data_IF_632846285687
#
_entry.id   IF_632846285687
#
_cell.length_a   1.000
_cell.length_b   1.000
_cell.length_c   1.000
_cell.angle_alpha   90.00
_cell.angle_beta   90.00
_cell.angle_gamma   90.00
#
_symmetry.space_group_name_H-M   'P 1'
#
loop_
_entity.id
_entity.type
_entity.pdbx_description
1 polymer ?
#
# COMPACT_ATOMS: atom_id res chain seq x y z
N UNK A 1 1.77 58.81 1.84
CA UNK A 1 0.79 57.70 1.15
C UNK A 1 0.91 57.17 2.73
N UNK A 2 -0.16 56.86 3.24
CA UNK A 2 -0.60 56.01 4.78
C UNK A 2 -0.49 54.78 4.17
N UNK A 3 0.74 53.85 4.45
CA UNK A 3 0.55 52.29 4.72
C UNK A 3 -0.33 52.17 5.87
N UNK A 4 -1.30 51.70 5.26
CA UNK A 4 -2.37 51.11 6.15
C UNK A 4 -1.66 49.47 6.54
N UNK A 5 -0.93 49.39 7.56
CA UNK A 5 -0.56 48.00 7.69
C UNK A 5 -2.00 47.05 7.69
N UNK A 6 -2.13 45.87 6.85
CA UNK A 6 -3.04 45.03 6.50
C UNK A 6 -3.75 44.63 8.40
N UNK A 7 -5.47 44.82 8.43
CA UNK A 7 -5.51 44.19 9.37
C UNK A 7 -5.55 42.84 9.74
N UNK A 8 -4.94 42.38 10.82
CA UNK A 8 -4.63 40.92 10.84
C UNK A 8 -6.16 40.49 11.91
N UNK A 9 -6.97 39.43 11.31
CA UNK A 9 -7.98 39.17 12.33
C UNK A 9 -7.35 38.30 13.83
N UNK A 10 -7.41 38.41 14.50
CA UNK A 10 -6.96 37.61 15.96
C UNK A 10 -7.04 36.56 16.03
N UNK A 11 -8.40 35.90 15.56
CA UNK A 11 -8.97 34.47 15.30
C UNK A 11 -8.48 34.11 14.49
N UNK A 12 -8.14 34.55 12.94
CA UNK A 12 -7.18 33.86 12.25
C UNK A 12 -5.81 33.46 11.98
N UNK A 13 -5.41 34.78 12.88
CA UNK A 13 -3.96 34.67 13.26
C UNK A 13 -3.53 33.44 14.29
N UNK A 14 -4.52 33.43 15.03
CA UNK A 14 -5.04 32.77 16.22
C UNK A 14 -4.69 30.83 15.87
N UNK A 15 -5.50 30.98 14.93
CA UNK A 15 -5.81 29.49 14.05
C UNK A 15 -5.10 28.64 13.15
N UNK A 16 -4.35 29.94 12.29
CA UNK A 16 -3.44 29.58 10.96
C UNK A 16 -2.15 29.68 11.99
N UNK A 17 -1.86 29.50 13.40
CA UNK A 17 -0.46 29.63 13.61
C UNK A 17 0.04 27.97 13.75
N UNK A 18 0.88 27.88 13.19
CA UNK A 18 1.86 26.34 13.02
C UNK A 18 1.81 25.68 14.50
N UNK A 19 2.12 26.40 15.59
CA UNK A 19 2.23 26.05 17.35
C UNK A 19 0.90 26.32 17.71
N UNK A 20 0.07 26.01 17.21
CA UNK A 20 -1.17 26.52 17.94
C UNK A 20 -1.18 25.37 19.13
N UNK A 21 -1.33 24.33 18.52
CA UNK A 21 -1.14 22.96 19.56
C UNK A 21 0.37 22.39 20.66
N UNK A 22 1.45 22.75 19.55
CA UNK A 22 2.48 22.94 20.86
C UNK A 22 2.60 23.83 21.58
N UNK A 23 2.29 25.78 21.63
CA UNK A 23 1.74 26.28 22.93
C UNK A 23 0.51 26.06 23.53
N UNK A 24 0.84 25.77 24.91
CA UNK A 24 -0.24 25.54 25.96
C UNK A 24 -1.22 26.84 26.03
N UNK A 25 -0.29 28.23 25.83
CA UNK A 25 -1.26 29.17 25.93
C UNK A 25 -2.07 29.70 24.96
N UNK A 26 -1.72 29.43 23.53
CA UNK A 26 -2.46 29.59 22.34
C UNK A 26 -3.57 28.31 22.16
N UNK A 27 -3.35 27.22 22.47
CA UNK A 27 -4.29 26.15 22.64
C UNK A 27 -4.89 26.46 23.70
N UNK A 28 -5.17 26.82 25.30
CA UNK A 28 -5.78 26.88 25.87
C UNK A 28 -6.96 28.35 25.36
N UNK A 29 -6.06 29.24 24.96
CA UNK A 29 -6.74 30.44 24.15
C UNK A 29 -8.52 29.77 23.23
N UNK A 30 -7.74 29.29 22.47
CA UNK A 30 -8.28 28.33 21.23
C UNK A 30 -9.79 28.17 22.21
N UNK A 31 -9.31 27.21 22.86
CA UNK A 31 -10.18 25.75 23.88
C UNK A 31 -11.22 27.12 24.69
N UNK A 32 -11.12 28.19 25.13
CA UNK A 32 -11.61 29.45 25.46
C UNK A 32 -12.71 29.90 24.61
N UNK A 33 -11.98 30.20 23.84
CA UNK A 33 -12.98 31.11 22.13
C UNK A 33 -14.05 29.80 22.16
N UNK A 34 -13.77 28.75 21.93
CA UNK A 34 -14.88 27.34 21.31
C UNK A 34 -15.43 27.25 22.56
N UNK A 35 -15.41 27.73 23.73
CA UNK A 35 -16.44 27.04 24.68
C UNK A 35 -17.26 28.25 24.77
N UNK A 36 -16.54 29.79 24.52
CA UNK A 36 -18.15 30.99 24.49
C UNK A 36 -18.61 30.92 23.42
N UNK A 37 -18.63 30.16 22.35
CA UNK A 37 -20.01 30.07 21.37
C UNK A 37 -21.33 29.68 22.08
N UNK A 38 -21.93 30.24 21.89
CA UNK A 38 -23.46 30.29 22.34
C UNK A 38 -24.28 28.91 22.10
N UNK A 39 -23.78 28.90 20.50
CA UNK A 39 -24.45 27.99 19.42
C UNK A 39 -23.73 26.60 19.46
N UNK A 40 -24.92 25.83 20.48
CA UNK A 40 -24.37 24.54 20.55
C UNK A 40 -24.17 23.90 19.28
N UNK A 41 -24.48 23.98 18.11
CA UNK A 41 -24.24 22.98 16.84
C UNK A 41 -22.69 23.75 16.70
N UNK A 42 -22.09 24.73 16.27
CA UNK A 42 -21.14 25.43 15.83
C UNK A 42 -19.93 25.28 16.88
N UNK A 43 -20.17 25.26 18.34
CA UNK A 43 -19.77 25.01 19.62
C UNK A 43 -18.95 23.43 18.98
N UNK A 44 -19.68 22.11 19.18
CA UNK A 44 -19.63 21.00 18.30
C UNK A 44 -18.73 21.11 17.47
N UNK A 45 -18.94 21.43 16.34
CA UNK A 45 -17.76 21.30 15.23
C UNK A 45 -16.89 21.55 15.40
N UNK A 46 -16.49 23.01 15.98
CA UNK A 46 -15.25 23.50 16.54
C UNK A 46 -14.63 23.00 17.06
N UNK A 47 -15.28 21.84 18.46
CA UNK A 47 -14.38 21.19 19.07
C UNK A 47 -13.99 20.02 18.51
N UNK A 48 -14.61 19.42 17.49
CA UNK A 48 -14.15 17.79 17.18
C UNK A 48 -13.04 17.97 15.88
N UNK A 49 -13.59 19.57 15.34
CA UNK A 49 -12.39 20.58 14.37
C UNK A 49 -10.74 20.20 15.36
N UNK A 50 -10.82 20.86 16.30
CA UNK A 50 -9.46 21.12 17.38
C UNK A 50 -9.33 19.85 17.43
N UNK A 51 -10.14 18.89 18.23
CA UNK A 51 -9.35 17.81 18.86
C UNK A 51 -8.78 16.73 17.19
N UNK A 52 -9.64 16.36 16.05
CA UNK A 52 -8.94 16.43 14.64
C UNK A 52 -7.62 16.55 14.34
N UNK A 53 -7.03 18.13 14.12
CA UNK A 53 -6.45 19.08 14.06
C UNK A 53 -5.23 18.12 14.58
N UNK A 54 -5.23 18.49 16.61
CA UNK A 54 -4.54 17.69 17.35
C UNK A 54 -4.06 16.19 16.95
N UNK A 55 -4.68 15.34 16.77
CA UNK A 55 -4.56 13.91 15.94
C UNK A 55 -4.04 14.16 14.92
N UNK A 56 -3.71 14.88 14.18
CA UNK A 56 -2.82 14.88 12.78
C UNK A 56 -1.59 15.12 13.10
N UNK A 57 -1.81 16.44 14.46
CA UNK A 57 -0.49 16.93 14.61
C UNK A 57 0.96 15.78 15.25
N UNK A 58 0.22 15.19 15.82
CA UNK A 58 0.75 14.19 16.68
C UNK A 58 0.76 12.74 15.76
N UNK A 59 -0.04 12.99 15.02
CA UNK A 59 0.50 11.95 13.73
C UNK A 59 2.01 12.44 12.82
N UNK A 60 1.76 13.56 12.31
CA UNK A 60 2.87 14.37 11.73
C UNK A 60 4.10 14.17 12.90
N UNK A 61 4.17 14.07 13.59
CA UNK A 61 5.14 13.86 15.00
C UNK A 61 5.85 12.47 14.98
N UNK A 62 4.86 11.19 14.67
CA UNK A 62 5.22 9.87 14.54
C UNK A 62 6.13 9.77 13.45
N UNK A 63 6.03 10.68 12.28
CA UNK A 63 6.77 10.70 11.37
C UNK A 63 8.38 11.27 11.32
N UNK A 64 8.55 11.77 12.72
CA UNK A 64 9.76 12.32 13.27
C UNK A 64 10.56 11.12 14.25
N UNK A 65 10.03 10.05 14.04
CA UNK A 65 10.46 9.03 14.96
C UNK A 65 11.86 8.65 14.07
N UNK A 66 12.60 7.87 15.58
CA UNK A 66 14.14 7.07 14.97
C UNK A 66 13.51 5.99 13.44
N UNK A 67 12.97 5.31 13.41
CA UNK A 67 12.44 4.13 12.60
C UNK A 67 12.19 5.05 11.02
N UNK A 68 11.10 6.39 11.18
CA UNK A 68 10.88 7.02 9.77
C UNK A 68 12.15 7.46 9.06
N UNK A 69 12.77 7.95 9.73
CA UNK A 69 14.37 8.80 9.97
C UNK A 69 15.19 7.99 9.51
N UNK A 70 15.57 6.50 10.22
CA UNK A 70 16.37 5.78 9.97
C UNK A 70 16.27 5.12 8.64
N UNK A 71 14.80 4.97 7.91
CA UNK A 71 14.69 4.32 6.65
C UNK A 71 14.81 5.36 6.15
N UNK A 72 14.17 6.77 5.92
CA UNK A 72 15.07 7.88 5.22
C UNK A 72 16.34 7.95 4.56
N UNK A 73 17.10 8.01 5.73
CA UNK A 73 18.71 7.79 5.36
C UNK A 73 19.14 7.02 4.60
N UNK A 74 18.91 5.60 5.08
CA UNK A 74 19.60 4.43 4.71
C UNK A 74 18.88 3.75 3.36
N UNK A 75 17.49 4.15 2.95
CA UNK A 75 16.98 3.47 1.62
C UNK A 75 18.08 3.99 0.65
N UNK A 76 18.91 4.92 0.45
CA UNK A 76 19.41 5.42 -1.01
C UNK A 76 20.64 3.70 -0.81
N UNK A 77 20.75 3.03 -0.22
CA UNK A 77 22.39 2.33 0.06
C UNK A 77 21.74 1.34 0.68
N UNK A 78 20.90 1.12 0.55
CA UNK A 78 19.96 -0.57 1.39
C UNK A 78 20.95 -1.78 0.21
N UNK A 79 20.33 -1.24 -0.79
CA UNK A 79 21.02 -2.31 -2.03
C UNK A 79 22.72 -2.53 -2.76
N UNK A 80 22.80 -1.52 -2.02
CA UNK A 80 24.85 -1.06 -2.41
C UNK A 80 25.92 -1.56 -1.46
N UNK A 81 25.08 -2.15 -0.13
CA UNK A 81 25.83 -2.21 0.64
C UNK A 81 25.86 -3.94 0.73
N UNK A 82 27.53 -4.19 0.96
CA UNK A 82 27.59 -5.46 0.62
C UNK A 82 27.48 -6.09 2.59
N UNK A 83 27.40 -5.83 3.61
CA UNK A 83 27.49 -6.17 4.75
C UNK A 83 25.81 -6.30 4.89
N UNK A 84 25.28 -7.55 4.96
CA UNK A 84 24.31 -8.46 4.96
C UNK A 84 23.36 -8.11 6.50
N UNK A 85 24.72 -7.60 7.39
CA UNK A 85 23.55 -7.38 8.69
C UNK A 85 23.44 -6.18 8.98
N UNK A 86 23.56 -4.87 8.06
CA UNK A 86 22.91 -4.03 7.66
C UNK A 86 21.60 -4.05 6.97
N UNK A 87 21.76 -4.93 5.73
CA UNK A 87 20.93 -5.23 5.31
C UNK A 87 19.91 -6.21 5.99
N UNK A 88 19.57 -6.70 6.38
CA UNK A 88 18.25 -7.55 7.81
C UNK A 88 18.30 -6.24 8.90
N UNK A 89 19.07 -5.46 9.30
CA UNK A 89 18.43 -3.87 10.35
C UNK A 89 17.83 -3.64 9.48
N UNK A 90 17.64 -3.29 8.12
CA UNK A 90 16.87 -2.05 7.57
C UNK A 90 15.98 -2.94 7.22
N UNK A 91 15.72 -4.28 6.57
CA UNK A 91 14.79 -4.78 6.30
C UNK A 91 13.78 -4.81 7.77
N UNK A 92 14.29 -4.85 8.98
CA UNK A 92 13.68 -5.18 10.92
C UNK A 92 13.17 -3.62 10.29
N UNK A 93 13.69 -2.54 10.04
CA UNK A 93 13.26 -1.19 10.10
C UNK A 93 12.00 -1.43 9.36
N UNK A 94 12.02 -1.27 7.81
CA UNK A 94 11.27 -1.60 7.04
C UNK A 94 9.87 -2.22 7.49
N UNK A 95 9.58 -3.55 7.75
CA UNK A 95 8.84 -4.40 8.71
C UNK A 95 8.06 -3.15 9.69
N UNK A 96 9.12 -2.45 11.08
CA UNK A 96 8.61 -1.65 11.78
C UNK A 96 8.19 -0.57 11.05
N UNK A 97 8.47 0.13 10.07
CA UNK A 97 7.68 1.20 9.46
C UNK A 97 5.95 0.88 8.94
N UNK A 98 6.20 0.08 8.17
CA UNK A 98 5.32 -0.71 7.36
C UNK A 98 3.40 -0.77 8.60
N UNK A 99 4.22 -1.32 9.52
CA UNK A 99 3.43 -1.76 10.66
C UNK A 99 2.79 -0.39 11.31
N UNK A 100 3.49 0.95 11.33
CA UNK A 100 3.30 1.49 11.87
C UNK A 100 2.61 2.29 10.59
N UNK A 101 2.83 2.60 9.31
CA UNK A 101 2.18 3.33 8.37
C UNK A 101 0.58 2.61 8.45
N UNK A 102 0.25 1.26 8.40
CA UNK A 102 -0.99 0.51 8.31
C UNK A 102 -1.72 1.20 9.65
N UNK A 103 -1.26 0.85 10.94
CA UNK A 103 -2.10 1.85 12.55
C UNK A 103 -2.31 3.42 11.64
N UNK A 104 -1.55 4.71 11.10
CA UNK A 104 -1.48 5.79 10.89
C UNK A 104 -2.84 5.39 9.66
N UNK A 105 -2.87 4.26 8.64
CA UNK A 105 -3.36 4.84 7.90
C UNK A 105 -5.00 4.69 8.56
N UNK A 106 -5.14 3.47 9.32
CA UNK A 106 -6.33 3.45 9.96
C UNK A 106 -6.63 4.55 10.86
N UNK A 107 -6.24 4.86 11.49
CA UNK A 107 -6.47 6.56 11.94
C UNK A 107 -7.07 7.84 10.85
N UNK A 108 -5.92 7.59 10.00
CA UNK A 108 -6.41 8.40 8.81
C UNK A 108 -7.95 8.54 8.19
N UNK A 109 -8.22 7.27 8.13
CA UNK A 109 -9.62 6.45 7.47
C UNK A 109 -10.72 7.28 8.22
N UNK A 110 -10.57 6.54 9.55
CA UNK A 110 -11.35 7.42 10.50
C UNK A 110 -11.70 9.17 10.76
N UNK A 111 -9.92 9.82 10.58
CA UNK A 111 -10.20 11.40 10.49
C UNK A 111 -11.06 11.48 8.75
N UNK A 112 -10.50 11.31 7.81
CA UNK A 112 -11.21 11.56 6.65
C UNK A 112 -12.93 11.23 6.81
N UNK A 113 -13.37 10.18 7.48
CA UNK A 113 -14.90 10.00 7.92
C UNK A 113 -15.70 11.22 8.79
N UNK A 114 -14.58 11.70 9.83
CA UNK A 114 -15.14 12.56 10.39
C UNK A 114 -15.11 14.15 10.03
N UNK A 115 -13.98 14.15 9.11
CA UNK A 115 -13.74 15.35 7.87
C UNK A 115 -15.13 15.68 7.49
N UNK A 116 -15.48 14.48 7.12
CA UNK A 116 -16.45 14.27 6.06
C UNK A 116 -18.29 15.36 6.41
N UNK A 117 -18.12 14.42 8.02
CA UNK A 117 -19.15 14.86 8.45
C UNK A 117 -19.54 16.49 9.12
N UNK A 118 -17.95 16.77 9.33
CA UNK A 118 -17.95 17.78 9.76
C UNK A 118 -18.04 19.08 8.58
N UNK A 119 -18.01 18.37 7.27
CA UNK A 119 -17.80 19.19 6.26
C UNK A 119 -19.58 19.38 5.25
N UNK A 120 -20.20 18.26 5.57
CA UNK A 120 -21.41 17.83 5.24
C UNK A 120 -22.59 18.90 6.02
N UNK A 121 -21.81 18.92 7.56
CA UNK A 121 -22.31 20.18 8.89
C UNK A 121 -22.49 21.01 8.66
N UNK A 122 -21.77 21.45 7.74
CA UNK A 122 -20.84 22.87 7.84
C UNK A 122 -21.58 23.45 6.81
N UNK A 123 -21.69 22.61 5.50
CA UNK A 123 -22.81 23.11 4.35
C UNK A 123 -24.06 23.71 5.18
N UNK A 124 -24.74 23.18 5.85
CA UNK A 124 -26.24 23.19 6.25
C UNK A 124 -26.45 24.29 7.48
N UNK A 125 -24.80 25.29 7.52
CA UNK A 125 -24.60 26.71 8.21
C UNK A 125 -25.45 27.69 7.55
N UNK A 126 -26.10 28.50 7.89
CA UNK A 126 -26.47 29.65 7.44
C UNK A 126 -25.47 30.55 6.97
N UNK A 127 -24.92 31.34 5.71
CA UNK A 127 -24.64 32.45 5.24
C UNK A 127 -24.17 33.24 6.61
N UNK A 128 -25.34 33.76 7.16
CA UNK A 128 -24.77 34.45 8.37
C UNK A 128 -24.10 33.91 9.80
N UNK A 129 -24.21 32.85 9.60
CA UNK A 129 -23.25 31.47 10.73
C UNK A 129 -21.92 31.41 10.55
N UNK A 130 -21.91 31.41 8.72
CA UNK A 130 -20.40 31.18 8.62
C UNK A 130 -19.61 32.36 8.42
N UNK A 131 -20.34 33.87 7.78
CA UNK A 131 -19.25 34.77 8.31
C UNK A 131 -19.41 35.29 9.70
N UNK A 132 -20.19 34.73 10.67
CA UNK A 132 -19.64 35.17 11.79
C UNK A 132 -18.41 34.82 12.46
N UNK A 133 -17.61 35.13 13.75
CA UNK A 133 -16.02 34.86 14.57
C UNK A 133 -16.31 33.24 14.51
N UNK A 134 -17.34 32.62 14.74
CA UNK A 134 -17.42 31.15 14.89
C UNK A 134 -17.27 30.47 13.95
N UNK A 135 -18.34 30.87 12.74
CA UNK A 135 -17.82 30.07 11.65
C UNK A 135 -16.66 30.52 10.87
N UNK A 136 -16.25 31.41 10.70
CA UNK A 136 -15.03 31.81 10.40
C UNK A 136 -14.11 31.10 11.21
N UNK A 137 -13.85 30.76 12.31
CA UNK A 137 -13.07 29.90 12.79
C UNK A 137 -13.49 28.44 12.23
N UNK A 138 -14.21 27.54 12.36
CA UNK A 138 -14.71 26.55 11.94
C UNK A 138 -13.96 26.35 10.47
N UNK A 139 -14.41 27.25 10.01
CA UNK A 139 -13.81 27.28 8.22
C UNK A 139 -12.21 27.03 8.37
N UNK A 140 -11.68 28.12 9.12
CA UNK A 140 -10.22 27.97 8.74
C UNK A 140 -10.18 26.74 9.59
N UNK A 141 -10.28 25.84 10.48
CA UNK A 141 -9.98 25.06 11.40
C UNK A 141 -10.17 23.92 10.53
N UNK A 142 -11.48 23.80 9.63
CA UNK A 142 -11.57 22.76 8.23
C UNK A 142 -11.22 23.02 7.29
N UNK A 143 -10.37 23.82 6.64
CA UNK A 143 -9.38 24.19 5.84
C UNK A 143 -7.92 23.54 6.20
N UNK A 144 -7.23 23.74 7.27
CA UNK A 144 -5.72 23.84 8.18
C UNK A 144 -6.28 22.21 7.99
N UNK A 145 -6.93 21.76 8.48
CA UNK A 145 -7.06 19.91 8.63
C UNK A 145 -7.34 19.52 7.56
N UNK A 146 -8.01 19.90 6.52
CA UNK A 146 -7.92 19.38 4.91
C UNK A 146 -6.31 19.16 4.51
N UNK A 147 -5.43 20.47 5.23
CA UNK A 147 -4.48 20.57 4.29
C UNK A 147 -2.99 19.56 5.04
N UNK A 148 -3.67 19.52 6.22
CA UNK A 148 -2.52 19.02 7.11
C UNK A 148 -2.89 17.34 6.78
N UNK A 149 -4.43 16.33 6.58
CA UNK A 149 -4.68 15.38 6.50
C UNK A 149 -3.75 15.04 5.07
N UNK A 150 -3.80 16.08 4.10
CA UNK A 150 -3.40 15.77 2.69
C UNK A 150 -1.71 15.86 2.90
N UNK A 151 -0.74 16.44 3.75
CA UNK A 151 0.33 16.56 3.64
C UNK A 151 0.58 15.12 4.40
N UNK A 152 -0.03 14.55 5.28
CA UNK A 152 0.21 13.40 6.71
C UNK A 152 -0.03 12.21 5.41
N UNK A 153 -1.10 12.13 4.62
CA UNK A 153 -1.41 11.13 3.53
C UNK A 153 0.14 11.10 3.02
N UNK A 154 0.30 11.99 2.22
CA UNK A 154 1.57 11.84 1.42
C UNK A 154 3.14 11.28 1.55
N UNK A 155 3.28 11.99 2.91
CA UNK A 155 4.24 11.44 3.97
C UNK A 155 4.12 9.61 4.18
N UNK A 156 3.08 9.49 4.39
CA UNK A 156 2.24 7.99 4.35
C UNK A 156 2.80 6.81 3.26
N UNK A 157 2.24 7.89 2.33
CA UNK A 157 2.60 7.01 1.02
C UNK A 157 3.85 7.07 0.08
N UNK A 158 4.63 7.95 0.58
CA UNK A 158 6.20 8.32 0.27
C UNK A 158 6.97 7.00 1.40
N UNK A 159 6.60 7.16 2.81
CA UNK A 159 7.36 6.35 3.84
C UNK A 159 7.18 4.70 3.56
N UNK A 160 5.67 4.44 3.19
CA UNK A 160 5.13 3.01 3.13
C UNK A 160 5.83 2.89 1.92
N UNK A 161 5.54 3.30 0.44
CA UNK A 161 6.55 3.14 -0.49
C UNK A 161 8.06 2.59 -0.62
N UNK A 162 8.26 3.51 0.30
CA UNK A 162 10.19 2.87 0.40
C UNK A 162 10.23 1.80 1.19
N UNK A 163 9.65 1.64 2.22
CA UNK A 163 9.68 0.03 3.32
C UNK A 163 8.97 -0.77 2.39
N UNK A 164 8.03 -0.89 1.37
CA UNK A 164 7.38 -1.54 0.57
C UNK A 164 8.52 -2.39 -0.30
N UNK A 165 9.29 -1.01 -1.34
CA UNK A 165 10.64 -1.89 -2.16
C UNK A 165 11.59 -2.25 -1.25
N UNK A 166 12.28 -1.88 -0.39
CA UNK A 166 13.31 -2.88 0.66
C UNK A 166 12.66 -4.14 0.80
N UNK A 167 11.71 -4.92 1.48
CA UNK A 167 11.28 -5.60 1.58
C UNK A 167 11.07 -6.45 0.22
N UNK A 168 10.54 -6.19 -0.98
CA UNK A 168 10.54 -6.56 -2.09
C UNK A 168 11.86 -7.03 -2.33
N UNK A 169 12.61 -6.26 -1.90
CA UNK A 169 14.07 -6.57 -3.11
C UNK A 169 14.63 -7.59 -2.07
N UNK A 170 14.19 -7.49 -0.72
CA UNK A 170 14.48 -8.91 0.05
C UNK A 170 14.07 -10.11 -0.13
N UNK A 171 12.68 -10.39 -0.62
CA UNK A 171 12.27 -11.43 -0.58
C UNK A 171 12.60 -11.67 -1.82
N UNK A 172 13.00 -10.99 -3.31
CA UNK A 172 13.11 -11.58 -4.68
C UNK A 172 14.86 -12.09 -4.40
N UNK A 173 15.34 -11.04 -3.53
CA UNK A 173 16.89 -12.52 -3.15
C UNK A 173 16.91 -13.72 -2.40
N UNK A 174 15.63 -14.08 -2.18
CA UNK A 174 15.13 -15.25 -1.61
C UNK A 174 15.01 -16.38 -2.69
N UNK A 175 14.36 -16.10 -3.86
CA UNK A 175 13.62 -16.84 -4.75
C UNK A 175 14.43 -17.14 -6.44
N UNK A 176 14.57 -16.14 -6.80
CA UNK A 176 15.31 -16.38 -8.42
C UNK A 176 16.95 -16.37 -8.68
N UNK A 177 17.17 -16.33 -9.69
CA UNK A 177 18.33 -16.89 -10.26
C UNK A 177 19.65 -15.21 -9.98
N UNK A 178 20.54 -15.58 -9.14
CA UNK A 178 21.84 -14.35 -9.52
C UNK A 178 21.11 -12.81 -10.34
N UNK A 179 21.06 -13.46 -11.50
CA UNK A 179 21.03 -12.30 -12.74
C UNK A 179 19.82 -11.90 -12.80
N UNK A 180 18.77 -12.42 -12.63
CA UNK A 180 17.21 -11.56 -12.36
C UNK A 180 17.05 -10.82 -11.21
N UNK A 181 18.02 -10.98 -10.04
CA UNK A 181 17.78 -10.63 -8.83
C UNK A 181 18.68 -9.28 -9.21
N UNK A 182 19.91 -9.30 -9.85
CA UNK A 182 20.51 -8.34 -9.46
C UNK A 182 19.93 -7.02 -10.52
N UNK A 183 18.98 -7.27 -11.62
CA UNK A 183 18.38 -6.38 -12.58
C UNK A 183 17.30 -5.96 -11.64
N UNK A 184 16.73 -6.16 -11.02
CA UNK A 184 15.54 -5.85 -9.78
C UNK A 184 15.92 -5.49 -8.84
N UNK A 185 17.10 -5.44 -8.44
CA UNK A 185 18.11 -4.94 -7.33
C UNK A 185 18.32 -3.38 -8.03
N UNK A 186 18.70 -3.16 -9.27
CA UNK A 186 19.46 -1.94 -10.19
C UNK A 186 18.20 -1.27 -10.19
N UNK A 187 17.15 -1.80 -10.66
CA UNK A 187 15.96 -1.48 -11.23
C UNK A 187 15.17 -0.45 -9.95
N UNK A 188 15.00 -1.67 -8.28
CA UNK A 188 14.53 -0.46 -7.39
C UNK A 188 14.95 0.36 -6.68
N UNK A 189 16.37 0.21 -6.47
CA UNK A 189 17.60 1.42 -6.34
C UNK A 189 17.45 2.58 -7.43
N UNK A 190 17.18 2.27 -8.59
CA UNK A 190 16.76 4.16 -9.44
C UNK A 190 15.65 3.94 -8.83
N UNK A 191 14.46 3.22 -9.08
CA UNK A 191 13.25 4.10 -8.48
C UNK A 191 13.41 4.75 -7.24
N UNK A 192 14.31 4.35 -6.25
CA UNK A 192 14.57 4.71 -4.89
C UNK A 192 15.10 5.98 -4.93
N UNK A 193 15.64 6.27 -5.95
CA UNK A 193 16.92 7.54 -5.90
C UNK A 193 16.44 8.57 -6.44
N UNK A 194 15.36 7.61 -8.07
CA UNK A 194 14.27 9.11 -8.50
C UNK A 194 13.53 9.90 -7.71
N UNK A 195 12.92 8.70 -6.81
CA UNK A 195 11.81 9.41 -5.95
C UNK A 195 12.10 10.00 -4.78
N UNK A 196 13.49 9.61 -3.65
CA UNK A 196 14.50 11.21 -3.23
C UNK A 196 15.03 11.54 -3.98
N UNK A 197 15.37 12.32 -5.20
CA UNK A 197 15.59 13.34 -5.69
C UNK A 197 14.25 14.27 -6.42
N UNK A 198 12.96 13.78 -6.64
CA UNK A 198 11.86 14.17 -6.70
C UNK A 198 11.27 15.03 -5.56
N UNK A 199 11.11 14.45 -4.55
CA UNK A 199 11.50 14.76 -2.91
C UNK A 199 11.96 15.62 -2.89
N UNK A 200 14.08 15.91 -2.88
CA UNK A 200 14.89 16.75 -2.61
C UNK A 200 14.27 18.22 -3.20
N UNK A 201 13.67 17.96 -4.78
CA UNK A 201 13.28 18.96 -5.64
C UNK A 201 11.88 19.56 -5.64
N UNK A 202 11.15 19.57 -4.69
CA UNK A 202 9.67 19.68 -4.54
C UNK A 202 8.62 19.54 -5.94
N UNK A 203 9.53 18.52 -6.67
CA UNK A 203 8.86 17.96 -8.09
C UNK A 203 7.51 17.11 -8.23
N UNK A 204 6.74 17.59 -7.58
CA UNK A 204 5.02 17.03 -7.60
C UNK A 204 4.82 15.96 -8.77
N UNK A 205 5.02 16.55 -9.85
CA UNK A 205 4.25 15.56 -10.99
C UNK A 205 5.74 14.32 -10.91
N UNK A 206 6.93 14.05 -10.50
CA UNK A 206 7.54 13.39 -11.39
C UNK A 206 7.88 12.25 -9.90
N UNK A 207 7.47 13.31 -8.47
CA UNK A 207 6.95 12.23 -7.34
C UNK A 207 5.81 11.56 -7.49
N UNK A 208 4.53 11.83 -8.09
CA UNK A 208 3.27 11.00 -8.12
C UNK A 208 3.63 10.05 -9.20
N UNK A 209 4.13 10.18 -10.25
CA UNK A 209 4.78 9.25 -11.59
C UNK A 209 5.28 8.37 -10.71
N UNK A 210 6.66 8.42 -9.87
CA UNK A 210 7.31 7.51 -9.15
C UNK A 210 6.62 6.67 -8.40
N UNK A 211 5.65 7.43 -7.54
CA UNK A 211 4.75 6.64 -6.80
C UNK A 211 3.83 5.45 -7.34
N UNK A 212 3.59 6.04 -8.37
CA UNK A 212 2.55 5.35 -9.12
C UNK A 212 2.81 4.02 -9.90
N UNK A 213 4.23 4.38 -10.77
CA UNK A 213 5.18 3.39 -10.95
C UNK A 213 5.68 1.98 -10.03
N UNK A 214 6.06 2.08 -8.89
CA UNK A 214 6.20 1.44 -7.76
C UNK A 214 4.64 0.86 -7.27
N UNK A 215 3.49 1.44 -7.16
CA UNK A 215 2.76 0.85 -6.72
C UNK A 215 2.11 -0.06 -8.13
N UNK A 216 2.31 -0.09 -9.29
CA UNK A 216 2.51 -0.85 -10.47
C UNK A 216 3.27 -2.23 -10.07
N UNK A 217 4.42 -1.62 -9.77
CA UNK A 217 5.84 -2.65 -9.65
C UNK A 217 5.27 -3.76 -8.13
N UNK A 218 4.18 -3.02 -7.12
CA UNK A 218 4.07 -3.67 -6.08
C UNK A 218 3.19 -5.16 -5.81
N UNK A 219 1.80 -4.41 -7.33
CA UNK A 219 0.70 -5.49 -7.68
C UNK A 219 1.62 -6.78 -8.84
N UNK A 220 2.42 -6.41 -9.32
CA UNK A 220 3.39 -7.14 -10.07
C UNK A 220 3.84 -8.29 -9.51
N UNK A 221 4.34 -8.02 -8.34
CA UNK A 221 5.61 -8.40 -7.62
C UNK A 221 4.47 -9.48 -6.39
N UNK A 222 3.10 -9.32 -5.84
CA UNK A 222 2.25 -9.57 -5.65
C UNK A 222 1.64 -10.91 -6.60
N UNK A 223 1.69 -10.59 -7.41
CA UNK A 223 0.75 -11.50 -8.38
C UNK A 223 1.67 -12.83 -8.82
N UNK A 224 3.19 -12.61 -8.63
CA UNK A 224 3.73 -13.33 -9.13
C UNK A 224 4.20 -14.11 -8.14
N UNK A 225 4.23 -13.55 -6.73
CA UNK A 225 4.04 -14.37 -5.33
C UNK A 225 3.32 -15.61 -5.01
N UNK A 226 2.05 -14.85 -5.56
CA UNK A 226 0.77 -15.82 -5.68
C UNK A 226 0.21 -16.73 -6.62
N UNK A 227 1.59 -16.66 -7.62
CA UNK A 227 1.83 -17.65 -8.74
C UNK A 227 2.73 -18.62 -8.24
N UNK A 228 3.57 -18.30 -7.72
CA UNK A 228 4.76 -18.94 -6.89
C UNK A 228 3.79 -20.13 -5.69
N UNK A 229 3.45 -19.40 -5.23
CA UNK A 229 2.46 -20.08 -3.76
C UNK A 229 1.71 -21.43 -4.61
N UNK A 230 1.06 -20.75 -5.60
CA UNK A 230 0.19 -21.85 -6.05
C UNK A 230 0.64 -22.70 -7.19
N UNK A 231 1.79 -23.00 -7.56
CA UNK A 231 2.92 -23.99 -8.39
C UNK A 231 3.62 -24.47 -7.27
N UNK A 232 3.82 -24.25 -5.71
CA UNK A 232 4.39 -25.21 -4.57
C UNK A 232 3.19 -26.04 -4.33
N UNK A 233 2.22 -25.20 -4.22
CA UNK A 233 0.75 -25.94 -3.60
C UNK A 233 0.45 -27.27 -4.95
N UNK A 234 0.43 -27.05 -6.13
CA UNK A 234 0.26 -27.97 -7.00
C UNK A 234 1.75 -28.80 -7.08
N UNK A 235 2.59 -28.34 -6.93
CA UNK A 235 3.31 -29.53 -7.00
C UNK A 235 3.54 -30.26 -5.67
N UNK A 236 3.18 -29.93 -4.23
CA UNK A 236 2.83 -30.36 -2.98
C UNK A 236 1.86 -32.17 -3.44
N UNK A 237 0.86 -31.53 -4.21
CA UNK A 237 0.05 -31.93 -4.22
C UNK A 237 -0.22 -33.21 -5.17
N UNK A 238 1.01 -33.12 -5.94
CA UNK A 238 1.34 -33.83 -6.93
C UNK A 238 2.21 -34.96 -6.28
N UNK A 239 3.36 -34.72 -5.75
CA UNK A 239 3.97 -35.34 -4.71
C UNK A 239 3.48 -36.12 -4.02
N UNK A 240 2.34 -35.77 -3.22
CA UNK A 240 1.15 -36.42 -2.29
C UNK A 240 0.64 -37.38 -2.82
N UNK A 241 0.36 -37.40 -4.53
CA UNK A 241 -0.55 -38.14 -5.38
C UNK A 241 0.63 -39.17 -5.52
N UNK A 242 2.08 -39.43 -5.51
CA UNK A 242 2.94 -40.16 -6.38
C UNK A 242 3.16 -40.99 -5.50
N UNK A 243 3.38 -40.29 -3.86
CA UNK A 243 3.40 -41.51 -2.92
C UNK A 243 2.14 -42.38 -2.57
N UNK A 244 1.27 -41.71 -2.70
CA UNK A 244 0.32 -42.87 -2.36
C UNK A 244 -0.12 -44.00 -3.71
N UNK A 245 0.64 -43.63 -4.83
CA UNK A 245 0.94 -44.63 -5.71
C UNK A 245 1.91 -45.57 -5.64
N UNK A 246 2.93 -45.15 -5.01
CA UNK A 246 4.33 -46.43 -4.80
C UNK A 246 3.89 -47.25 -3.29
N UNK A 247 3.11 -46.72 -2.83
CA UNK A 247 2.33 -47.86 -1.59
C UNK A 247 1.69 -48.98 -1.47
N UNK A 248 0.83 -48.65 -3.04
CA UNK A 248 -0.39 -49.92 -3.46
C UNK A 248 0.48 -51.11 -4.03
N UNK A 249 1.26 -51.06 -4.99
CA UNK A 249 2.38 -52.01 -5.56
C UNK A 249 2.80 -53.15 -4.53
N UNK A 250 3.34 -52.84 -3.08
CA UNK A 250 3.59 -53.70 -2.47
C UNK A 250 3.18 -54.39 -1.69
N UNK A 251 1.52 -55.11 -1.87
CA UNK A 251 0.71 -55.97 -0.91
C UNK A 251 -0.15 -56.62 -2.21
N UNK A 252 0.26 -56.88 -3.47
CA UNK A 252 -0.42 -57.84 -4.26
C UNK A 252 0.19 -59.22 -4.58
N UNK A 253 1.47 -59.53 -3.38
CA UNK A 253 1.53 -61.30 -3.91
C UNK A 253 1.61 -62.08 -2.44
N UNK A 254 0.25 -61.82 -1.36
CA UNK A 254 -0.36 -62.99 -0.84
C UNK A 254 -2.24 -63.23 -0.85
N UNK A 255 -2.78 -63.79 -1.69
CA UNK A 255 -3.74 -64.73 -1.29
C UNK A 255 -4.16 -65.12 -2.80
N UNK A 256 -3.92 -66.81 -3.14
CA UNK A 256 -4.96 -67.18 -3.67
C UNK A 256 -5.45 -68.56 -2.53
N UNK A 257 -6.78 -68.49 -2.47
CA UNK A 257 -7.60 -69.69 -2.02
C UNK A 257 -8.83 -69.21 -1.54
N UNK A 258 -9.37 -69.46 -2.39
CA UNK A 258 -11.28 -70.19 -1.83
C UNK A 258 -11.87 -70.06 -1.05
N UNK A 259 -13.53 -69.64 -0.79
CA UNK A 259 -14.60 -69.48 -1.88
C UNK A 259 -15.51 -69.39 -1.40
N UNK A 260 -16.63 -68.47 -1.80
CA UNK A 260 -18.35 -68.62 -1.55
C UNK A 260 -18.51 -67.88 -0.03
N UNK A 261 -19.68 -66.99 -0.09
CA UNK A 261 -20.95 -67.48 -0.53
C UNK A 261 -22.00 -65.86 -0.55
N UNK A 262 -23.42 -66.18 -1.71
CA UNK A 262 -23.82 -64.91 -2.07
C UNK A 262 -24.58 -63.93 -0.99
N UNK A 263 -24.62 -62.81 -2.26
CA UNK A 263 -26.21 -62.25 -2.01
C UNK A 263 -26.16 -61.17 -2.39
N UNK A 264 -26.59 -60.89 -4.18
CA UNK A 264 -27.65 -59.87 -4.65
C UNK A 264 -27.51 -58.35 -4.46
N UNK A 265 -27.42 -57.64 -5.62
CA UNK A 265 -27.61 -56.30 -6.49
C UNK A 265 -29.73 -56.10 -5.29
N UNK A 266 -30.08 -55.09 -5.84
CA UNK A 266 -29.96 -53.73 -6.40
C UNK A 266 -30.14 -51.95 -5.79
N UNK A 267 -29.31 -51.18 -6.24
CA UNK A 267 -30.28 -49.77 -6.27
C UNK A 267 -29.18 -48.47 -6.94
N UNK A 268 -29.51 -47.87 -8.17
CA UNK A 268 -29.11 -47.13 -8.96
C UNK A 268 -28.83 -45.80 -8.32
N UNK A 269 -28.18 -44.96 -9.31
CA UNK A 269 -27.41 -43.58 -8.59
C UNK A 269 -28.48 -42.47 -8.69
N UNK A 270 -27.81 -41.44 -8.04
CA UNK A 270 -27.62 -40.29 -9.32
C UNK A 270 -26.67 -39.21 -8.32
N UNK A 271 -25.96 -38.19 -9.77
CA UNK A 271 -25.16 -37.29 -9.63
C UNK A 271 -24.92 -36.13 -8.97
N UNK A 272 -23.96 -35.77 -8.74
CA UNK A 272 -23.85 -33.83 -8.11
C UNK A 272 -24.72 -33.32 -7.60
N UNK A 273 -24.29 -33.05 -6.53
CA UNK A 273 -24.24 -31.99 -5.44
C UNK A 273 -23.19 -31.92 -4.91
N UNK A 274 -22.37 -30.77 -4.57
CA UNK A 274 -22.16 -30.07 -3.62
C UNK A 274 -21.74 -30.28 -1.89
N UNK A 275 -20.81 -29.60 -2.05
CA UNK A 275 -20.03 -29.88 -0.52
C UNK A 275 -18.63 -29.32 -0.53
N UNK A 276 -18.68 -27.50 -0.13
CA UNK A 276 -18.72 -26.80 0.55
C UNK A 276 -18.29 -27.36 2.28
N UNK A 277 -16.74 -27.35 2.41
CA UNK A 277 -16.05 -27.33 3.52
C UNK A 277 -14.84 -26.85 3.30
N UNK A 278 -13.84 -25.59 3.19
CA UNK A 278 -12.96 -25.35 3.89
C UNK A 278 -13.03 -23.79 4.27
N UNK A 279 -14.19 -23.48 5.26
CA UNK A 279 -14.37 -22.13 5.40
C UNK A 279 -13.38 -21.96 6.80
N UNK A 280 -12.21 -22.25 6.92
CA UNK A 280 -11.21 -21.16 8.16
C UNK A 280 -10.27 -21.07 7.50
N UNK A 281 -9.83 -19.58 7.61
CA UNK A 281 -8.87 -18.06 7.88
C UNK A 281 -9.46 -17.18 7.66
N UNK A 282 -10.61 -16.62 8.74
CA UNK A 282 -10.63 -15.67 9.15
C UNK A 282 -9.58 -14.62 9.50
N UNK A 283 -8.20 -14.67 8.47
CA UNK A 283 -7.08 -13.36 9.16
C UNK A 283 -7.87 -11.99 8.82
N UNK A 284 -7.94 -11.01 10.09
CA UNK A 284 -8.63 -9.64 9.83
C UNK A 284 -7.52 -9.20 8.67
N UNK A 285 -8.63 -8.78 7.48
CA UNK A 285 -7.88 -7.54 6.55
C UNK A 285 -7.94 -6.65 6.96
N UNK A 286 -6.81 -6.68 7.48
CA UNK A 286 -6.19 -5.57 7.91
C UNK A 286 -6.65 -4.22 6.51
N UNK A 287 -6.83 -2.62 6.52
CA UNK A 287 -7.31 -1.92 5.49
C UNK A 287 -5.67 -1.76 4.50
N UNK A 288 -5.64 -2.70 3.26
CA UNK A 288 -4.91 -2.40 2.99
C UNK A 288 -4.25 -0.97 2.28
N UNK A 289 -3.16 -1.07 2.72
CA UNK A 289 -2.87 0.69 2.74
C UNK A 289 -2.14 1.02 0.84
N UNK A 290 -3.36 1.39 -0.13
CA UNK A 290 -3.20 1.69 -1.36
C UNK A 290 -2.61 3.11 -1.36
N UNK A 291 -1.41 3.23 -2.57
CA UNK A 291 -1.20 3.93 -3.03
C UNK A 291 -2.48 4.71 -3.17
N UNK A 292 -2.84 6.14 -3.58
CA UNK A 292 -3.93 6.52 -3.41
C UNK A 292 -4.12 7.28 -5.23
N UNK A 293 -3.57 6.75 -5.52
CA UNK A 293 -3.29 7.08 -7.34
C UNK A 293 -5.42 6.79 -8.26
N UNK A 294 -5.94 5.82 -7.09
CA UNK A 294 -7.31 5.63 -7.25
C UNK A 294 -8.76 6.65 -6.95
N UNK A 295 -8.24 7.50 -7.54
CA UNK A 295 -9.51 8.90 -7.71
C UNK A 295 -10.02 8.90 -9.07
N UNK A 296 -11.21 8.44 -9.52
CA UNK A 296 -11.79 7.96 -10.36
C UNK A 296 -12.38 9.51 -10.96
N UNK A 297 -11.67 9.46 -12.54
CA UNK A 297 -12.27 10.03 -13.61
C UNK A 297 -13.10 10.98 -13.81
N UNK A 298 -12.85 12.34 -14.60
CA UNK A 298 -13.57 12.81 -15.52
C UNK A 298 -12.72 12.95 -16.58
N UNK A 299 -14.25 12.49 -17.82
CA UNK A 299 -14.15 13.21 -19.28
C UNK A 299 -13.26 14.17 -19.43
N UNK A 300 -12.18 14.41 -20.55
CA UNK A 300 -11.97 14.89 -21.10
C UNK A 300 -10.97 13.99 -22.31
N UNK A 301 -11.45 13.84 -23.22
CA UNK A 301 -11.27 12.71 -24.48
C UNK A 301 -9.73 13.37 -25.50
N UNK A 302 -8.98 12.44 -26.12
CA UNK A 302 -8.40 12.45 -26.93
C UNK A 302 -6.88 11.63 -26.62
N UNK A 303 -6.99 10.49 -26.60
CA UNK A 303 -5.32 9.42 -27.42
C UNK A 303 -4.80 9.31 -26.05
N UNK A 304 -4.59 8.24 -25.55
CA UNK A 304 -3.49 7.41 -25.43
C UNK A 304 -3.91 6.22 -24.90
N UNK A 305 -3.36 5.36 -25.69
CA UNK A 305 -3.51 3.76 -25.22
C UNK A 305 -2.74 3.68 -24.47
N UNK A 306 -3.52 3.08 -22.86
CA UNK A 306 -2.31 2.85 -21.97
C UNK A 306 -1.79 1.90 -22.01
N UNK A 307 -0.36 1.42 -21.25
CA UNK A 307 0.60 0.49 -21.12
C UNK A 307 -0.07 -0.95 -20.91
N UNK A 308 -1.47 -0.87 -20.40
CA UNK A 308 -2.07 -2.06 -19.75
C UNK A 308 -3.18 -2.85 -20.89
N UNK A 309 -3.24 -1.93 -21.77
CA UNK A 309 -4.01 -3.10 -22.93
C UNK A 309 -2.68 -3.20 -24.22
N UNK A 310 -1.31 -2.90 -23.82
CA UNK A 310 -0.38 -4.04 -24.43
C UNK A 310 0.47 -4.50 -24.15
N UNK A 311 0.37 -4.61 -22.82
CA UNK A 311 1.10 -5.50 -21.85
C UNK A 311 0.55 -6.80 -22.22
N UNK A 312 -0.23 -7.80 -22.39
CA UNK A 312 -0.52 -9.36 -22.82
C UNK A 312 0.10 -9.12 -23.79
N UNK A 313 0.51 -8.43 -24.51
CA UNK A 313 1.02 -8.30 -26.31
C UNK A 313 2.89 -8.12 -25.89
N UNK A 314 3.26 -7.17 -24.63
CA UNK A 314 4.31 -7.09 -24.45
C UNK A 314 4.92 -8.68 -24.23
N UNK A 315 4.21 -9.47 -23.01
CA UNK A 315 4.71 -10.47 -22.42
C UNK A 315 4.57 -11.23 -22.92
N UNK A 316 3.72 -11.33 -24.27
CA UNK A 316 3.75 -12.33 -25.34
C UNK A 316 4.85 -12.07 -26.20
N UNK A 317 5.35 -10.84 -26.60
CA UNK A 317 6.48 -10.58 -27.39
C UNK A 317 7.80 -10.97 -26.59
N UNK A 318 8.00 -10.90 -24.89
CA UNK A 318 8.94 -11.28 -24.42
C UNK A 318 9.42 -13.07 -23.74
N UNK A 319 8.26 -13.21 -24.02
CA UNK A 319 8.21 -15.21 -24.46
C UNK A 319 9.00 -15.80 -25.46
N UNK A 320 8.30 -14.64 -26.92
CA UNK A 320 8.23 -15.16 -28.04
C UNK A 320 9.97 -15.11 -27.93
N UNK A 321 10.51 -13.88 -27.66
CA UNK A 321 12.24 -13.73 -27.42
C UNK A 321 13.01 -14.32 -26.69
N UNK A 322 12.19 -15.05 -25.80
CA UNK A 322 12.76 -16.39 -24.54
C UNK A 322 13.18 -17.35 -25.58
N UNK A 323 12.19 -17.67 -26.34
CA UNK A 323 11.64 -19.15 -27.07
C UNK A 323 12.87 -18.79 -28.48
N UNK A 324 12.88 -17.87 -29.17
CA UNK A 324 13.62 -17.70 -30.30
C UNK A 324 15.50 -17.93 -29.93
N UNK A 325 15.56 -17.09 -28.82
CA UNK A 325 17.07 -17.21 -27.84
C UNK A 325 17.31 -18.83 -27.60
N UNK A 326 16.42 -19.60 -27.39
CA UNK A 326 16.34 -21.48 -27.42
C UNK A 326 16.89 -21.90 -28.24
N UNK A 327 16.14 -21.11 -29.31
CA UNK A 327 16.00 -21.41 -30.85
C UNK A 327 17.09 -21.33 -31.17
N UNK A 328 17.75 -20.57 -31.52
CA UNK A 328 19.01 -20.02 -32.14
C UNK A 328 20.32 -20.76 -31.27
N UNK A 329 20.25 -21.09 -29.67
CA UNK A 329 21.11 -22.14 -29.41
C UNK A 329 20.95 -23.13 -29.65
N UNK A 330 19.78 -24.00 -29.91
CA UNK A 330 19.76 -25.10 -30.62
C UNK A 330 19.73 -25.45 -31.89
N UNK A 331 19.87 -24.44 -32.76
CA UNK A 331 21.05 -24.58 -34.02
C UNK A 331 21.79 -24.22 -33.84
N UNK A 332 22.39 -23.30 -33.17
CA UNK A 332 24.03 -23.32 -33.13
C UNK A 332 24.69 -24.60 -32.48
N UNK A 333 24.19 -25.46 -31.19
CA UNK A 333 24.68 -26.46 -30.49
C UNK A 333 24.39 -27.67 -31.92
N UNK A 334 23.33 -27.61 -32.93
CA UNK A 334 23.58 -28.84 -33.94
C UNK A 334 24.18 -28.73 -34.96
N UNK A 335 24.84 -27.12 -35.41
CA UNK A 335 25.98 -27.11 -36.05
C UNK A 335 27.38 -27.40 -35.84
N UNK A 336 27.54 -27.57 -34.64
CA UNK A 336 28.98 -27.91 -34.25
C UNK A 336 29.05 -29.62 -33.91
N UNK A 337 27.47 -30.20 -34.40
CA UNK A 337 27.77 -31.76 -34.18
C UNK A 337 27.84 -32.21 -35.93
N UNK A 338 28.38 -31.46 -36.64
CA UNK A 338 28.71 -31.46 -38.10
C UNK A 338 29.80 -31.13 -38.86
N UNK A 339 30.74 -31.26 -38.04
CA UNK A 339 32.19 -31.18 -38.50
C UNK A 339 32.85 -32.28 -38.16
#
# INVERSE_FOLDING_TARGET
MTDFEPYCDPIISLVQDPNLSKDKFKSSQLVKLIQNISERRINKLCSTSFVILQTLENIQLKFKSWEFLSLDFNSDKHFTNEDDHIKEFNAGIANKVITACTEINVKIAKISSDVDIISKSSKTLTPRDLMSDAGTMLTSLLLRIIKMKNEVIEQLSISYSKARLIIIGEELEMWEDEQTVAYYKDFISTLLNQLNDAIKMDDYDSKYECLAVINDLEKMFEKLRMEKIIDETIEESRIEQEEHDYNFDSQMDTLESQVDFYVKQPSSPPDDTFSEYSTFSTSPHLPMVRSITSAKDQDLGGFQGTITDELPYLMTAFSAARNINQDVKYFMAKGKNSR
#
